data_IF_052328414882
#
_entry.id   IF_052328414882
#
_cell.length_a   1.000
_cell.length_b   1.000
_cell.length_c   1.000
_cell.angle_alpha   90.00
_cell.angle_beta   90.00
_cell.angle_gamma   90.00
#
_symmetry.space_group_name_H-M   'P 1'
#
loop_
_entity.id
_entity.type
_entity.pdbx_description
1 polymer ?
#
# COMPACT_ATOMS: atom_id res chain seq x y z
N UNK A 1 4.62 12.97 12.24
CA UNK A 1 5.60 13.16 10.86
C UNK A 1 4.70 12.06 9.81
N UNK A 2 5.14 12.48 8.66
CA UNK A 2 4.63 11.08 7.49
C UNK A 2 5.84 9.68 7.90
N UNK A 3 5.06 8.93 7.34
CA UNK A 3 6.49 7.28 7.95
C UNK A 3 7.09 7.42 6.67
N UNK A 4 8.17 6.93 7.19
CA UNK A 4 9.78 6.85 5.93
C UNK A 4 9.14 5.95 4.77
N UNK A 5 8.45 4.95 4.43
CA UNK A 5 8.11 4.50 3.93
C UNK A 5 7.39 5.02 2.72
N UNK A 6 7.00 6.63 2.96
CA UNK A 6 5.82 7.37 1.69
C UNK A 6 7.22 7.83 1.52
N UNK A 7 6.78 8.02 0.12
CA UNK A 7 7.77 9.45 -0.75
C UNK A 7 7.84 10.93 -0.06
N UNK A 8 9.03 11.25 -0.10
CA UNK A 8 9.33 12.03 0.56
C UNK A 8 9.47 13.85 -0.72
N UNK A 9 8.50 13.51 -1.25
CA UNK A 9 8.00 14.14 -2.51
C UNK A 9 6.97 14.93 -2.37
N UNK A 10 5.73 13.87 -1.11
CA UNK A 10 4.50 14.10 -1.71
C UNK A 10 4.18 14.22 0.05
N UNK A 11 3.06 15.23 0.15
CA UNK A 11 2.19 15.69 1.25
C UNK A 11 0.96 14.43 1.27
N UNK A 12 0.73 14.33 2.60
CA UNK A 12 -0.04 13.27 2.65
C UNK A 12 -0.96 13.08 3.67
N UNK A 13 -2.10 13.17 3.76
CA UNK A 13 -3.03 12.97 5.05
C UNK A 13 -4.00 11.77 5.13
N UNK A 14 -3.92 11.49 5.69
CA UNK A 14 -4.62 9.93 6.44
C UNK A 14 -5.85 9.74 6.59
N UNK A 15 -6.07 8.78 5.65
CA UNK A 15 -7.65 8.40 5.55
C UNK A 15 -8.09 7.07 6.12
N UNK A 16 -9.38 7.52 6.77
CA UNK A 16 -10.04 5.99 7.33
C UNK A 16 -10.32 4.64 5.88
N UNK A 17 -10.58 3.46 6.85
CA UNK A 17 -10.67 2.46 5.47
C UNK A 17 -11.40 2.36 4.68
N UNK A 18 -12.90 3.46 5.28
CA UNK A 18 -14.11 3.59 4.49
C UNK A 18 -14.06 4.58 3.50
N UNK A 19 -13.09 5.74 3.49
CA UNK A 19 -12.84 6.75 2.82
C UNK A 19 -12.08 6.23 1.46
N UNK A 20 -10.66 5.35 1.63
CA UNK A 20 -10.42 4.83 0.86
C UNK A 20 -11.22 3.61 0.08
N UNK A 21 -11.84 2.85 0.75
CA UNK A 21 -12.53 1.53 -0.08
C UNK A 21 -13.75 2.72 -0.99
N UNK A 22 -14.21 3.73 -0.77
CA UNK A 22 -15.10 4.63 -1.34
C UNK A 22 -14.50 5.44 -2.30
N UNK A 23 -12.93 5.83 -2.34
CA UNK A 23 -12.96 6.62 -3.43
C UNK A 23 -12.22 6.19 -4.49
N UNK A 24 -10.88 4.15 -4.04
CA UNK A 24 -10.30 4.01 -4.94
C UNK A 24 -11.18 2.71 -5.11
N UNK A 25 -11.64 2.88 -6.66
CA UNK A 25 -12.14 1.71 -6.78
C UNK A 25 -11.70 1.01 -7.72
N UNK A 26 -10.11 0.65 -8.23
CA UNK A 26 -9.33 0.14 -9.11
C UNK A 26 -9.20 -1.08 -9.30
N UNK A 27 -8.04 -1.33 -9.76
CA UNK A 27 -7.86 -2.48 -9.67
C UNK A 27 -6.32 -2.49 -8.11
N UNK A 28 -6.45 -4.07 -7.54
CA UNK A 28 -6.08 -3.88 -6.62
C UNK A 28 -7.04 -3.33 -5.04
N UNK A 29 -8.15 -2.86 -5.22
CA UNK A 29 -8.91 -2.62 -4.18
C UNK A 29 -9.92 -3.54 -3.42
N UNK A 30 -9.66 -4.40 -3.38
CA UNK A 30 -10.27 -6.01 -2.74
C UNK A 30 -9.11 -6.41 -1.63
N UNK A 31 -7.53 -5.33 -1.75
CA UNK A 31 -6.83 -6.27 -1.21
C UNK A 31 -7.10 -6.17 0.12
N UNK A 32 -7.40 -4.52 0.98
CA UNK A 32 -7.87 -4.14 2.35
C UNK A 32 -8.73 -4.94 2.43
N UNK A 33 -9.65 -4.94 2.20
CA UNK A 33 -11.19 -5.81 2.45
C UNK A 33 -10.48 -7.85 2.66
N UNK A 34 -9.51 -7.96 1.56
CA UNK A 34 -8.96 -9.43 1.89
C UNK A 34 -8.11 -9.62 3.27
N UNK A 35 -7.34 -8.35 3.17
CA UNK A 35 -6.49 -8.14 4.64
C UNK A 35 -7.12 -8.29 5.79
N UNK A 36 -8.76 -7.73 5.68
CA UNK A 36 -9.32 -7.17 6.87
C UNK A 36 -9.75 -8.94 7.21
N UNK A 37 -10.12 -9.59 6.47
CA UNK A 37 -10.78 -10.53 6.84
C UNK A 37 -9.67 -11.58 7.11
N UNK A 38 -9.17 -12.06 5.99
CA UNK A 38 -7.77 -13.11 6.32
C UNK A 38 -6.37 -12.91 7.27
N UNK A 39 -6.31 -11.54 6.90
CA UNK A 39 -5.02 -11.29 7.95
C UNK A 39 -5.66 -10.07 8.93
N UNK A 40 -6.41 -10.16 9.72
CA UNK A 40 -7.08 -9.50 10.30
C UNK A 40 -6.19 -8.23 11.41
N UNK A 41 -5.13 -9.31 12.05
CA UNK A 41 -4.02 -8.87 12.64
C UNK A 41 -3.06 -7.70 12.01
N UNK A 42 -3.11 -8.26 10.46
CA UNK A 42 -1.76 -7.49 9.53
C UNK A 42 -3.09 -5.95 9.38
N UNK A 43 -4.11 -5.93 8.74
CA UNK A 43 -4.59 -5.07 9.17
C UNK A 43 -5.33 -4.22 9.86
N UNK A 44 -5.37 -4.40 11.37
CA UNK A 44 -5.37 -3.87 12.78
C UNK A 44 -3.95 -2.91 12.41
N UNK A 45 -2.84 -2.76 11.93
CA UNK A 45 -1.35 -2.37 12.14
C UNK A 45 -1.52 -0.93 11.12
N UNK A 46 -2.60 -1.19 10.11
CA UNK A 46 -2.80 -0.64 8.72
C UNK A 46 -2.88 0.40 8.95
N UNK A 47 -2.39 2.07 8.31
CA UNK A 47 -2.40 3.30 8.25
C UNK A 47 -2.73 3.59 6.83
N UNK A 48 -3.92 4.23 5.97
CA UNK A 48 -4.28 4.50 5.18
C UNK A 48 -4.12 5.94 4.80
N UNK A 49 -3.57 6.11 3.70
CA UNK A 49 -3.20 7.42 3.30
C UNK A 49 -3.15 7.77 1.89
N UNK A 50 -3.50 9.30 1.91
CA UNK A 50 -4.03 9.73 0.57
C UNK A 50 -2.69 11.15 0.03
N UNK A 51 -1.77 10.95 -0.97
CA UNK A 51 -1.21 12.43 -1.25
C UNK A 51 -2.35 13.33 -1.62
N UNK A 52 -1.26 14.78 -1.32
CA UNK A 52 -2.70 16.09 -1.67
C UNK A 52 -1.84 17.00 -2.25
N UNK A 53 -0.52 16.98 -2.16
CA UNK A 53 0.11 18.11 -2.62
C UNK A 53 1.37 17.59 -3.39
N UNK A 54 2.20 18.13 -4.14
CA UNK A 54 3.92 17.71 -4.51
C UNK A 54 4.67 19.11 -3.46
N UNK A 55 5.55 18.25 -2.69
CA UNK A 55 6.61 19.46 -2.28
C UNK A 55 7.57 19.45 -3.45
N UNK A 56 8.40 20.78 -3.33
CA UNK A 56 8.92 21.50 -4.50
C UNK A 56 10.02 20.73 -4.91
N UNK A 57 10.55 19.48 -3.81
CA UNK A 57 11.70 18.77 -4.19
C UNK A 57 11.81 18.02 -6.08
N UNK A 58 10.72 17.84 -6.12
CA UNK A 58 10.77 16.91 -7.53
C UNK A 58 10.13 18.12 -8.92
N UNK A 59 10.82 17.14 -10.03
CA UNK A 59 10.01 17.69 -11.50
C UNK A 59 8.94 16.84 -12.14
N UNK A 60 8.55 15.95 -11.20
CA UNK A 60 7.39 15.20 -11.90
C UNK A 60 6.14 16.27 -11.75
N UNK A 61 5.40 16.14 -12.69
CA UNK A 61 4.50 17.08 -12.83
C UNK A 61 3.12 17.40 -11.78
N UNK A 62 2.47 16.61 -11.42
CA UNK A 62 1.88 16.47 -10.14
C UNK A 62 1.67 15.47 -9.22
N UNK A 63 1.37 15.62 -7.80
CA UNK A 63 1.07 14.79 -7.11
C UNK A 63 -0.16 13.74 -7.12
N UNK A 64 0.44 12.51 -6.86
CA UNK A 64 -0.54 11.20 -7.03
C UNK A 64 -1.88 11.16 -5.97
N UNK A 65 -2.10 11.86 -6.38
CA UNK A 65 -3.84 12.20 -5.28
C UNK A 65 -4.77 10.88 -5.35
N UNK A 66 -4.71 10.27 -6.73
CA UNK A 66 -5.57 9.41 -6.89
C UNK A 66 -5.21 7.79 -6.26
N UNK A 67 -3.84 7.60 -5.99
CA UNK A 67 -3.27 6.63 -5.47
C UNK A 67 -3.74 6.15 -4.32
N UNK A 68 -3.62 4.90 -3.80
CA UNK A 68 -3.96 4.74 -2.30
C UNK A 68 -2.91 4.42 -1.82
N UNK A 69 -2.63 4.64 -0.68
CA UNK A 69 -1.29 3.80 0.34
C UNK A 69 -1.86 3.23 1.85
N UNK A 70 -1.26 2.45 2.25
CA UNK A 70 -1.39 1.73 3.66
C UNK A 70 0.06 1.73 3.82
N UNK A 71 0.25 1.67 4.55
CA UNK A 71 1.52 1.61 5.90
C UNK A 71 1.30 0.58 6.90
N UNK A 72 1.62 -0.99 7.03
CA UNK A 72 1.78 -1.63 7.96
C UNK A 72 2.97 -0.92 8.68
N UNK A 73 3.02 -0.65 10.28
CA UNK A 73 3.90 -0.74 11.13
C UNK A 73 3.67 -1.05 12.47
N UNK A 74 4.23 -1.98 13.15
CA UNK A 74 4.15 -2.82 14.84
C UNK A 74 5.28 -2.16 15.84
N UNK A 75 6.02 -1.55 15.07
CA UNK A 75 6.97 -0.33 15.66
C UNK A 75 8.35 -1.72 15.37
N UNK A 76 8.22 -3.31 15.09
CA UNK A 76 9.61 -3.69 14.80
C UNK A 76 10.03 -3.98 13.14
N UNK A 77 8.60 -3.72 12.45
CA UNK A 77 8.80 -4.08 11.30
C UNK A 77 7.86 -3.20 10.47
N UNK A 78 7.84 -2.74 9.46
CA UNK A 78 7.24 -1.76 8.55
C UNK A 78 7.21 -2.48 7.06
N UNK A 79 5.85 -2.22 6.53
CA UNK A 79 5.99 -2.09 5.00
C UNK A 79 5.22 -1.38 4.57
N UNK A 80 4.83 -0.78 2.93
CA UNK A 80 4.00 -0.42 2.38
C UNK A 80 2.96 -1.07 1.36
N UNK A 81 2.00 -0.88 1.38
CA UNK A 81 1.44 -0.93 0.00
C UNK A 81 1.06 0.21 -0.83
N UNK A 82 1.07 0.10 -2.25
CA UNK A 82 0.74 1.26 -3.20
C UNK A 82 -0.14 0.73 -4.30
N UNK A 83 -1.52 1.42 -4.20
CA UNK A 83 -1.95 1.02 -5.22
C UNK A 83 -2.63 2.21 -6.17
N UNK A 84 -2.31 2.52 -7.19
CA UNK A 84 -2.37 2.81 -8.73
C UNK A 84 -3.29 2.86 -9.76
N UNK A 85 -4.19 3.84 -9.93
CA UNK A 85 -5.27 3.46 -11.02
C UNK A 85 -4.94 3.21 -12.10
N UNK A 86 -3.84 3.50 -12.64
CA UNK A 86 -3.33 3.70 -13.68
C UNK A 86 -2.82 2.42 -14.34
N UNK A 87 -1.96 1.97 -13.44
CA UNK A 87 -1.35 0.72 -13.37
C UNK A 87 -1.81 -0.66 -12.72
N UNK A 88 -2.06 -1.46 -13.36
CA UNK A 88 -2.54 -3.10 -12.69
C UNK A 88 -1.78 -3.67 -11.97
N UNK A 89 -1.10 -3.15 -10.95
CA UNK A 89 0.03 -3.33 -9.87
C UNK A 89 -0.60 -3.38 -8.34
N UNK A 90 -0.41 -4.40 -7.76
CA UNK A 90 0.01 -3.80 -6.24
C UNK A 90 1.33 -3.55 -6.07
N UNK A 91 2.16 -2.56 -5.20
CA UNK A 91 3.54 -2.51 -4.99
C UNK A 91 3.71 -2.86 -3.72
N UNK A 92 4.23 -3.48 -2.97
CA UNK A 92 4.26 -4.01 -1.57
C UNK A 92 6.11 -3.74 -1.85
N UNK A 93 6.21 -3.06 -0.60
CA UNK A 93 7.72 -2.97 -0.41
C UNK A 93 8.15 -2.78 1.46
N UNK A 94 9.36 -2.38 1.68
CA UNK A 94 9.82 -2.27 2.68
C UNK A 94 11.19 -1.32 2.43
N UNK A 95 12.01 -1.17 3.67
CA UNK A 95 13.25 -0.78 3.25
C UNK A 95 14.32 -1.30 2.60
N UNK A 96 14.08 -2.69 2.49
CA UNK A 96 14.61 -3.73 1.77
C UNK A 96 14.46 -4.04 0.52
N UNK A 97 13.40 -4.49 0.54
CA UNK A 97 12.55 -4.75 -0.96
C UNK A 97 11.52 -3.97 -1.73
N UNK A 98 11.12 -4.11 -3.10
CA UNK A 98 9.70 -3.64 -3.28
C UNK A 98 9.53 -5.14 -4.35
N UNK A 99 8.21 -5.20 -4.43
CA UNK A 99 7.70 -6.24 -5.53
C UNK A 99 6.29 -5.48 -5.93
N UNK A 100 6.26 -5.80 -7.59
CA UNK A 100 4.95 -5.62 -8.17
C UNK A 100 3.96 -6.55 -8.14
N UNK A 101 3.10 -6.95 -7.95
CA UNK A 101 2.44 -7.65 -8.40
C UNK A 101 1.12 -7.55 -9.58
N UNK A 102 0.59 -7.49 -10.48
CA UNK A 102 -0.13 -7.39 -11.34
C UNK A 102 -0.76 -8.93 -12.07
N UNK A 103 -2.01 -8.90 -12.44
CA UNK A 103 -3.11 -9.90 -13.18
C UNK A 103 -2.12 -10.55 -14.25
N UNK A 104 -0.23 -10.31 -14.29
CA UNK A 104 -0.12 -11.14 -15.72
C UNK A 104 -0.39 -12.78 -15.58
N UNK A 105 -0.06 -13.22 -16.70
CA UNK A 105 -0.14 -14.65 -16.91
C UNK A 105 -1.53 -15.34 -16.25
N UNK A 106 -2.56 -14.73 -15.80
CA UNK A 106 -3.62 -15.86 -14.91
C UNK A 106 -3.32 -15.88 -13.99
N UNK A 107 -2.71 -15.47 -12.98
CA UNK A 107 -1.99 -16.01 -11.60
C UNK A 107 -3.36 -15.21 -10.87
N UNK A 108 -3.28 -15.53 -9.66
CA UNK A 108 -4.25 -14.86 -8.20
C UNK A 108 -3.47 -14.18 -7.58
N UNK A 109 -3.23 -12.99 -8.19
CA UNK A 109 -2.51 -11.48 -7.69
C UNK A 109 -3.32 -11.36 -6.35
N UNK A 110 -3.98 -11.36 -5.81
CA UNK A 110 -4.29 -11.44 -4.51
C UNK A 110 -3.67 -12.66 -3.67
N UNK A 111 -3.57 -13.83 -3.61
CA UNK A 111 -3.04 -14.44 -3.36
C UNK A 111 -1.29 -14.37 -3.29
N UNK A 112 -0.84 -14.14 -4.06
CA UNK A 112 0.48 -13.55 -4.26
C UNK A 112 1.12 -12.45 -3.69
N UNK A 113 -0.37 -11.28 -3.08
CA UNK A 113 -0.07 -10.55 -2.49
C UNK A 113 0.21 -11.10 -0.62
N UNK A 114 -0.71 -12.16 -0.70
CA UNK A 114 -0.89 -11.79 0.55
C UNK A 114 0.33 -13.05 0.95
N UNK A 115 0.84 -13.75 0.23
CA UNK A 115 2.15 -14.69 0.59
C UNK A 115 3.10 -13.77 0.36
N UNK A 116 3.67 -12.88 -0.37
CA UNK A 116 4.54 -12.26 -0.41
C UNK A 116 4.97 -11.47 1.47
N UNK A 117 3.76 -11.12 1.50
CA UNK A 117 3.47 -9.87 2.78
C UNK A 117 3.87 -11.27 4.10
N UNK A 118 3.64 -12.31 4.05
CA UNK A 118 3.81 -13.08 4.74
C UNK A 118 5.37 -13.84 5.35
N UNK A 119 5.60 -13.91 3.77
CA UNK A 119 6.84 -14.54 3.49
C UNK A 119 8.39 -13.74 3.34
N UNK A 120 7.87 -12.59 3.23
CA UNK A 120 8.78 -11.33 3.19
C UNK A 120 8.95 -10.34 3.43
N UNK A 121 7.59 -9.43 4.27
CA UNK A 121 7.40 -8.53 5.17
C UNK A 121 7.41 -8.27 5.80
N UNK A 122 6.66 -10.01 6.84
CA UNK A 122 6.45 -9.81 7.96
C UNK A 122 7.17 -11.22 8.65
N UNK A 123 8.10 -11.93 8.18
CA UNK A 123 8.63 -12.98 8.51
C UNK A 123 8.92 -13.18 9.98
N UNK A 124 8.36 -14.10 11.14
CA UNK A 124 9.07 -14.51 12.11
C UNK A 124 8.16 -13.26 12.53
N UNK A 125 6.91 -12.77 12.70
CA UNK A 125 6.04 -12.63 14.14
C UNK A 125 5.28 -14.13 14.37
N UNK A 126 5.65 -14.66 15.75
CA UNK A 126 5.25 -15.75 16.20
C UNK A 126 4.12 -15.11 17.36
#
# INVERSE_FOLDING_TARGET
MIHPLLNDSQEYVEETFEEVKTRYIEFGKDLYEILRVDEPKIFDHLKFYKATKLIEKTSWGEAETENSYAIYDDGKKSFGIQLDPLTPVICLHNQQTQREIGNWNGNDYYAESLEFIRTELIVGIE
#
